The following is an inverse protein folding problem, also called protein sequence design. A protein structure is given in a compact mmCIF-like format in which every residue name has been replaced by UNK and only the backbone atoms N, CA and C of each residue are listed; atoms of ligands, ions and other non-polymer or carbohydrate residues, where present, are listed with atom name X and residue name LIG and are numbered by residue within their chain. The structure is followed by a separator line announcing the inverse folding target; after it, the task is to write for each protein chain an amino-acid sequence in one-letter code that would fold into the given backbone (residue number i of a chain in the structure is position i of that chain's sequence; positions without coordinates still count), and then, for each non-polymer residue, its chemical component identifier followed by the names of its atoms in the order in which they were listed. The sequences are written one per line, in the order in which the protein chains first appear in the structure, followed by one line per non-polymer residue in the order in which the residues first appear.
data_IF_763861010231
#
_entry.id   IF_763861010231
#
_cell.length_a   1.000
_cell.length_b   1.000
_cell.length_c   1.000
_cell.angle_alpha   90.00
_cell.angle_beta   90.00
_cell.angle_gamma   90.00
#
_symmetry.space_group_name_H-M   'P 1'
#
loop_
_entity.id
_entity.type
_entity.pdbx_description
1 polymer ?
#
# COMPACT_ATOMS: atom_id res chain seq x y z
N UNK A 1 21.66 3.47 6.34
CA UNK A 1 21.31 2.16 6.81
C UNK A 1 19.51 2.48 6.93
N UNK A 2 19.41 3.15 7.57
CA UNK A 2 17.78 3.74 8.10
C UNK A 2 16.97 3.01 7.22
N UNK A 3 16.60 3.39 5.93
CA UNK A 3 15.84 3.32 4.86
C UNK A 3 15.72 1.92 4.22
N UNK A 4 16.45 1.44 4.59
CA UNK A 4 16.98 -0.17 4.34
C UNK A 4 16.16 -1.35 5.58
N UNK A 5 16.52 -0.90 6.40
CA UNK A 5 15.72 -0.94 7.66
C UNK A 5 14.24 -1.13 7.88
N UNK A 6 13.35 -0.05 7.35
CA UNK A 6 12.41 0.21 7.13
C UNK A 6 11.83 -0.52 6.30
N UNK A 7 12.38 -0.70 4.73
CA UNK A 7 11.78 -0.97 3.91
C UNK A 7 11.84 -2.51 3.40
N UNK A 8 13.20 -3.10 4.16
CA UNK A 8 13.38 -4.62 4.15
C UNK A 8 12.55 -5.09 5.12
N UNK A 9 12.49 -4.50 6.52
CA UNK A 9 11.51 -5.52 7.43
C UNK A 9 10.21 -4.63 7.43
N UNK A 10 9.23 -4.41 6.25
CA UNK A 10 7.86 -4.39 5.89
C UNK A 10 7.34 -3.27 7.07
N UNK A 11 7.94 -2.40 7.66
CA UNK A 11 7.45 -1.43 8.43
C UNK A 11 7.34 -0.50 7.97
N UNK A 12 8.10 0.32 6.84
CA UNK A 12 7.18 1.52 5.63
C UNK A 12 5.73 1.06 4.71
N UNK A 13 5.92 -0.14 4.64
CA UNK A 13 4.64 -0.73 3.45
C UNK A 13 3.77 -1.07 4.97
N UNK A 14 3.80 -1.56 5.61
CA UNK A 14 2.87 -1.91 6.81
C UNK A 14 2.38 -0.28 7.05
N UNK A 15 2.96 1.05 8.01
CA UNK A 15 2.82 1.96 8.10
C UNK A 15 2.15 2.69 6.71
N UNK A 16 2.56 2.79 5.69
CA UNK A 16 1.45 2.90 4.61
C UNK A 16 -0.20 2.31 4.71
N UNK A 17 0.15 1.28 4.89
CA UNK A 17 -1.37 0.20 5.37
C UNK A 17 -2.32 0.62 6.24
N UNK A 18 -1.06 0.93 6.66
CA UNK A 18 -2.09 1.59 8.54
C UNK A 18 -2.64 3.26 7.88
N UNK A 19 -2.38 3.93 7.88
CA UNK A 19 -2.50 5.22 7.48
C UNK A 19 -3.84 5.29 6.29
N UNK A 20 -3.21 4.72 4.78
CA UNK A 20 -4.22 4.80 4.01
C UNK A 20 -5.66 3.67 4.63
N UNK A 21 -5.90 2.79 5.27
CA UNK A 21 -7.10 2.85 6.00
C UNK A 21 -7.43 3.65 6.46
N UNK A 22 -7.30 4.60 7.09
CA UNK A 22 -7.38 5.37 8.30
C UNK A 22 -7.82 6.89 8.06
N UNK A 23 -7.49 7.41 6.32
CA UNK A 23 -7.63 8.03 5.84
C UNK A 23 -9.13 7.62 4.71
N UNK A 24 -9.20 6.08 4.45
CA UNK A 24 -10.12 5.46 3.76
C UNK A 24 -11.52 5.91 4.65
N UNK A 25 -11.72 6.21 5.82
CA UNK A 25 -12.69 6.40 7.00
C UNK A 25 -13.18 7.91 6.97
N UNK A 26 -12.42 9.08 6.60
CA UNK A 26 -12.62 10.02 6.24
C UNK A 26 -12.88 10.12 4.33
N UNK A 27 -13.14 9.13 3.93
CA UNK A 27 -13.35 8.91 2.62
C UNK A 27 -15.53 8.81 3.06
N UNK A 28 -15.26 8.18 3.75
CA UNK A 28 -17.09 7.28 3.70
C UNK A 28 -17.96 8.32 4.48
N UNK A 29 -17.58 8.92 5.94
CA UNK A 29 -18.10 9.02 6.37
C UNK A 29 -17.98 11.06 7.09
N UNK A 30 -19.37 11.25 7.75
CA UNK A 30 -19.58 12.39 8.34
C UNK A 30 -18.77 13.17 9.77
N UNK A 31 -17.85 12.26 9.53
CA UNK A 31 -17.02 13.10 10.80
C UNK A 31 -16.63 12.00 11.90
N UNK A 32 -17.46 11.36 12.01
CA UNK A 32 -17.97 10.22 13.29
C UNK A 32 -17.30 8.72 13.35
N UNK A 33 -16.57 8.52 12.48
CA UNK A 33 -16.08 6.50 12.54
C UNK A 33 -14.92 6.83 12.95
N UNK A 34 -13.86 7.33 13.55
CA UNK A 34 -12.87 6.97 14.24
C UNK A 34 -12.90 6.95 15.75
N UNK A 35 -14.38 6.85 16.44
CA UNK A 35 -14.52 6.36 17.75
C UNK A 35 -15.72 5.05 17.62
N UNK A 36 -15.42 4.05 16.73
CA UNK A 36 -16.31 2.71 16.51
C UNK A 36 -15.15 1.63 16.13
N UNK A 37 -14.01 1.36 16.27
CA UNK A 37 -12.83 0.50 16.79
C UNK A 37 -12.32 0.33 15.19
N UNK A 38 -12.67 1.37 14.34
CA UNK A 38 -11.73 2.33 13.16
C UNK A 38 -10.23 1.99 13.07
N UNK A 39 -9.88 2.72 14.36
CA UNK A 39 -8.23 2.67 14.57
C UNK A 39 -7.18 1.68 14.88
N UNK A 40 -8.16 0.43 15.40
CA UNK A 40 -8.07 -1.18 16.04
C UNK A 40 -8.24 -1.72 14.58
N UNK A 41 -9.09 -1.68 13.40
CA UNK A 41 -8.76 -2.61 12.38
C UNK A 41 -8.31 -1.62 11.43
N UNK A 42 -7.51 -0.44 11.10
CA UNK A 42 -6.14 0.35 10.64
C UNK A 42 -5.29 -0.47 10.84
N UNK A 43 -4.86 -0.58 12.70
CA UNK A 43 -3.90 -1.25 13.19
C UNK A 43 -3.21 -2.69 12.64
N UNK A 44 -5.18 -3.41 13.02
CA UNK A 44 -4.79 -5.08 12.50
C UNK A 44 -4.62 -5.17 10.90
N UNK A 45 -4.84 -3.85 9.99
CA UNK A 45 -4.38 -4.08 8.63
C UNK A 45 -3.10 -4.10 8.26
N UNK A 46 -2.29 -2.89 9.27
CA UNK A 46 -1.23 -2.85 8.90
C UNK A 46 -0.31 -4.02 9.78
N UNK A 47 -0.57 -4.73 10.62
CA UNK A 47 0.08 -5.96 11.08
C UNK A 47 0.09 -6.90 10.49
N UNK A 48 -1.04 -7.03 9.83
CA UNK A 48 -1.27 -8.10 8.59
C UNK A 48 -0.51 -8.02 7.21
N UNK A 49 -0.25 -6.78 7.27
CA UNK A 49 0.70 -6.34 5.47
C UNK A 49 1.67 -6.49 6.20
N UNK A 50 2.13 -6.37 7.26
CA UNK A 50 4.01 -6.79 7.27
C UNK A 50 4.06 -7.96 7.77
N UNK A 51 3.30 -8.82 8.47
CA UNK A 51 2.98 -10.06 8.79
C UNK A 51 3.25 -11.14 7.11
N UNK A 52 1.95 -10.41 6.43
CA UNK A 52 1.87 -10.75 4.92
C UNK A 52 3.32 -10.88 3.98
N UNK A 53 3.76 -10.23 4.10
CA UNK A 53 4.72 -9.73 3.28
C UNK A 53 6.17 -10.46 3.96
N UNK A 54 5.88 -10.40 5.19
CA UNK A 54 7.44 -11.61 6.02
C UNK A 54 7.09 -12.72 5.42
N UNK A 55 6.06 -13.20 5.52
CA UNK A 55 5.68 -14.63 4.84
C UNK A 55 6.19 -14.92 3.56
N UNK A 56 5.15 -13.72 2.90
CA UNK A 56 5.43 -14.18 1.21
C UNK A 56 6.76 -14.07 0.83
N UNK A 57 7.80 -13.30 1.54
CA UNK A 57 9.50 -13.01 1.19
C UNK A 57 9.96 -14.25 1.93
N UNK A 58 9.69 -15.27 2.93
CA UNK A 58 10.40 -16.08 3.01
C UNK A 58 9.36 -17.69 2.45
N UNK A 59 8.65 -17.27 1.43
CA UNK A 59 8.01 -18.35 0.63
C UNK A 59 8.87 -18.21 -0.57
N UNK A 60 9.08 -16.71 -0.96
CA UNK A 60 10.03 -16.56 -2.25
C UNK A 60 11.19 -17.08 -2.10
N UNK A 61 12.01 -16.40 -0.62
CA UNK A 61 13.71 -16.97 -0.21
C UNK A 61 13.53 -18.70 -0.09
N UNK A 62 12.45 -19.43 0.20
CA UNK A 62 12.71 -20.99 0.35
C UNK A 62 12.82 -21.56 -1.05
N UNK A 63 11.82 -20.90 -1.67
CA UNK A 63 11.16 -21.83 -3.32
C UNK A 63 12.38 -21.03 -4.25
N UNK A 64 12.55 -19.84 -4.85
CA UNK A 64 13.32 -19.36 -5.44
C UNK A 64 14.25 -18.15 -5.28
N UNK A 65 15.24 -18.40 -4.15
CA UNK A 65 15.93 -17.49 -3.55
C UNK A 65 16.87 -16.57 -5.00
N UNK A 66 16.91 -17.03 -6.06
CA UNK A 66 17.69 -16.56 -7.11
C UNK A 66 17.00 -15.31 -7.77
N UNK A 67 15.54 -15.60 -8.00
CA UNK A 67 14.63 -14.00 -7.91
C UNK A 67 14.69 -13.17 -7.35
N UNK A 68 15.48 -13.47 -6.05
CA UNK A 68 15.52 -12.28 -5.37
C UNK A 68 16.75 -11.42 -4.92
N UNK A 69 16.28 -9.49 -5.61
CA UNK A 69 17.55 -8.92 -5.26
C UNK A 69 18.48 -9.05 -3.87
N UNK A 70 19.97 -9.04 -4.72
CA UNK A 70 21.34 -9.94 -3.60
C UNK A 70 21.06 -9.03 -2.49
N UNK A 71 20.75 -7.67 -2.04
CA UNK A 71 20.44 -6.50 -0.98
C UNK A 71 19.42 -6.95 -0.20
N UNK A 72 18.39 -7.59 -0.69
CA UNK A 72 16.80 -8.07 -0.19
C UNK A 72 17.32 -9.68 0.45
N UNK A 73 18.02 -10.48 0.24
CA UNK A 73 18.23 -11.45 -0.15
C UNK A 73 19.52 -11.54 1.42
N UNK A 74 20.78 -10.87 1.11
CA UNK A 74 21.01 -10.32 2.10
C UNK A 74 20.89 -10.12 3.51
N UNK A 75 20.17 -9.00 3.28
CA UNK A 75 18.94 -8.60 4.56
C UNK A 75 18.24 -9.90 5.17
N UNK A 76 17.54 -10.52 4.11
CA UNK A 76 16.81 -11.79 4.75
C UNK A 76 17.38 -12.56 5.29
N UNK A 77 18.59 -13.15 5.08
CA UNK A 77 19.69 -14.17 5.91
C UNK A 77 19.91 -13.63 7.04
N UNK A 78 20.20 -12.39 7.45
CA UNK A 78 20.57 -11.98 8.48
C UNK A 78 19.26 -11.93 9.63
N UNK A 79 18.41 -11.80 9.43
CA UNK A 79 17.06 -10.88 10.25
C UNK A 79 16.10 -11.84 9.75
N UNK A 80 15.83 -12.62 9.25
CA UNK A 80 14.43 -13.57 9.04
C UNK A 80 13.57 -13.56 10.28
N UNK A 81 14.04 -14.46 11.34
CA UNK A 81 13.44 -14.71 12.61
C UNK A 81 13.23 -13.73 13.46
N UNK A 82 13.84 -12.53 13.52
CA UNK A 82 13.43 -11.77 14.19
C UNK A 82 12.47 -10.78 13.43
N UNK A 83 12.31 -10.97 11.98
CA UNK A 83 11.23 -9.95 11.34
C UNK A 83 9.70 -11.14 11.64
N UNK A 84 9.96 -12.47 12.01
CA UNK A 84 9.22 -13.51 11.96
C UNK A 84 8.44 -13.35 13.57
N UNK A 85 9.34 -13.29 14.53
CA UNK A 85 8.89 -13.16 15.93
C UNK A 85 8.47 -11.91 15.89
N UNK A 86 8.70 -10.65 15.86
CA UNK A 86 8.24 -9.59 15.84
C UNK A 86 6.55 -9.38 15.30
N UNK A 87 6.94 -9.47 13.93
CA UNK A 87 5.55 -9.61 13.41
C UNK A 87 4.67 -10.39 13.60
N UNK A 88 4.84 -11.63 13.52
CA UNK A 88 3.91 -12.48 14.40
C UNK A 88 3.39 -12.37 15.29
N UNK A 89 4.47 -12.11 16.60
CA UNK A 89 3.66 -11.67 17.88
C UNK A 89 3.47 -11.03 17.92
N UNK A 90 3.73 -9.72 17.20
CA UNK A 90 3.04 -8.07 17.17
C UNK A 90 1.47 -8.74 16.69
N UNK A 91 0.89 -9.10 15.58
CA UNK A 91 0.22 -9.81 14.95
C UNK A 91 -0.97 -10.28 15.69
N UNK A 92 -0.26 -11.36 16.42
CA UNK A 92 -0.96 -12.52 17.09
C UNK A 92 -1.35 -12.09 18.55
N UNK A 93 -0.67 -11.03 19.27
CA UNK A 93 -0.86 -10.50 20.72
C UNK A 93 -1.67 -9.23 20.28
N UNK A 94 -1.68 -8.46 19.52
CA UNK A 94 -2.82 -7.13 18.90
C UNK A 94 -4.25 -8.18 18.71
N UNK A 95 -4.37 -9.19 17.73
CA UNK A 95 -5.65 -9.97 17.25
C UNK A 95 -6.48 -10.19 18.97
N UNK A 96 -5.36 -10.66 19.73
CA UNK A 96 -6.09 -11.54 20.81
C UNK A 96 -6.56 -9.89 21.76
N UNK A 97 -5.70 -9.72 22.01
CA UNK A 97 -5.89 -8.20 22.58
C UNK A 97 -6.82 -7.04 22.84
N UNK A 98 -7.26 -7.10 21.10
CA UNK A 98 -8.18 -6.10 20.33
C UNK A 98 -9.43 -6.89 19.75
N UNK A 99 -9.59 -8.24 20.19
CA UNK A 99 -10.47 -9.48 19.71
C UNK A 99 -11.91 -8.73 19.40
N UNK A 100 -12.63 -8.25 20.91
CA UNK A 100 -14.13 -7.67 20.72
C UNK A 100 -13.87 -5.82 19.67
N UNK A 101 -13.24 -5.61 19.99
CA UNK A 101 -13.20 -4.28 19.05
C UNK A 101 -12.68 -4.68 17.56
N UNK A 102 -11.88 -5.71 17.28
CA UNK A 102 -11.93 -6.63 15.48
C UNK A 102 -13.69 -6.44 15.26
N UNK A 103 -14.30 -6.96 16.22
CA UNK A 103 -15.89 -7.52 16.15
C UNK A 103 -15.30 -8.70 15.09
N UNK A 104 -15.03 -9.61 15.16
CA UNK A 104 -14.89 -10.93 14.08
C UNK A 104 -16.16 -11.67 14.72
N UNK A 105 -17.13 -11.59 15.59
CA UNK A 105 -18.46 -12.44 15.70
C UNK A 105 -18.97 -11.36 14.16
N UNK A 106 -19.35 -10.63 13.46
CA UNK A 106 -19.99 -10.12 12.52
C UNK A 106 -18.98 -11.43 11.15
N UNK A 107 -19.72 -12.18 10.84
CA UNK A 107 -19.50 -13.17 9.67
C UNK A 107 -19.15 -12.82 8.29
N UNK A 108 -19.39 -11.39 7.86
CA UNK A 108 -19.50 -10.97 6.67
C UNK A 108 -17.99 -10.71 6.54
N UNK A 109 -17.13 -10.25 7.40
CA UNK A 109 -16.08 -9.52 8.26
C UNK A 109 -15.05 -10.44 8.14
N UNK A 110 -15.15 -11.81 8.73
CA UNK A 110 -14.43 -13.14 8.78
C UNK A 110 -14.60 -13.43 7.39
N UNK A 111 -15.03 -13.81 6.32
CA UNK A 111 -15.43 -14.18 5.08
C UNK A 111 -14.32 -13.25 4.00
N UNK A 112 -14.43 -11.85 4.65
CA UNK A 112 -13.39 -10.67 3.93
C UNK A 112 -12.20 -10.75 4.50
N UNK A 113 -11.68 -11.35 5.92
CA UNK A 113 -10.30 -11.58 5.71
C UNK A 113 -9.86 -12.60 5.77
N UNK A 114 -10.59 -13.84 5.62
CA UNK A 114 -10.48 -15.18 5.07
C UNK A 114 -9.80 -15.07 3.89
N UNK A 115 -11.02 -14.51 2.73
CA UNK A 115 -11.03 -14.25 1.65
C UNK A 115 -9.38 -13.80 0.90
N UNK A 116 -8.94 -12.50 2.01
CA UNK A 116 -8.03 -12.28 1.58
C UNK A 116 -6.95 -12.49 1.97
N UNK A 117 -7.15 -13.76 3.12
CA UNK A 117 -5.87 -14.39 3.76
C UNK A 117 -5.26 -15.37 2.70
N UNK A 118 -6.26 -15.70 1.96
CA UNK A 118 -6.01 -17.06 0.98
C UNK A 118 -5.55 -16.23 -0.87
N UNK A 119 -6.11 -15.22 -0.91
CA UNK A 119 -5.81 -14.80 -2.19
C UNK A 119 -4.04 -14.46 -1.65
N UNK A 120 -4.22 -13.94 -0.58
CA UNK A 120 -2.74 -13.39 -0.36
C UNK A 120 -1.65 -14.42 -0.47
N UNK A 121 -1.84 -15.91 0.16
CA UNK A 121 -1.27 -17.03 0.27
C UNK A 121 -1.12 -17.54 -1.18
N UNK A 122 -2.59 -17.74 -1.99
CA UNK A 122 -2.42 -18.06 -3.75
C UNK A 122 -1.66 -17.05 -4.27
N UNK A 123 -1.44 -15.65 -3.81
CA UNK A 123 -0.55 -15.24 -5.06
C UNK A 123 0.83 -15.38 -4.51
N UNK A 124 1.59 -16.23 -3.50
CA UNK A 124 3.02 -16.42 -3.38
C UNK A 124 2.96 -18.00 -3.67
N UNK A 125 2.32 -18.52 -3.11
CA UNK A 125 1.76 -20.38 -3.05
C UNK A 125 0.69 -21.16 -3.60
N UNK A 126 0.53 -21.18 -4.79
CA UNK A 126 -0.77 -22.88 -5.21
C UNK A 126 -0.02 -23.90 -4.84
N UNK A 127 -0.73 -24.95 -3.92
CA UNK A 127 -0.60 -26.89 -4.27
C UNK A 127 -0.51 -27.11 -5.28
N UNK A 128 0.69 -27.72 -5.50
CA UNK A 128 0.75 -28.55 -6.73
C UNK A 128 1.68 -27.90 -8.16
N UNK A 129 1.96 -26.33 -7.61
CA UNK A 129 2.41 -25.71 -8.70
C UNK A 129 4.23 -24.95 -8.43
N UNK A 130 4.93 -24.89 -9.26
CA UNK A 130 6.14 -24.31 -9.02
C UNK A 130 6.12 -22.95 -8.34
N UNK A 131 5.04 -22.34 -8.56
CA UNK A 131 5.04 -20.90 -7.50
C UNK A 131 3.32 -20.06 -7.86
N UNK A 132 3.18 -19.03 -7.04
CA UNK A 132 2.05 -18.91 -6.64
C UNK A 132 0.98 -17.89 -8.15
N UNK A 133 -0.14 -17.28 -7.92
CA UNK A 133 -0.80 -16.16 -8.75
C UNK A 133 0.14 -15.31 -9.64
N UNK A 134 1.42 -15.34 -8.89
CA UNK A 134 2.00 -13.93 -9.45
C UNK A 134 3.15 -14.54 -10.67
N UNK A 135 2.74 -15.81 -10.95
CA UNK A 135 4.25 -16.21 -11.95
C UNK A 135 3.08 -15.91 -13.44
N UNK A 136 1.92 -15.61 -13.48
CA UNK A 136 0.85 -15.18 -14.52
C UNK A 136 1.09 -14.06 -14.76
N UNK A 137 1.35 -13.86 -16.20
CA UNK A 137 1.56 -12.72 -16.81
C UNK A 137 0.17 -11.67 -16.20
N UNK A 138 0.45 -10.32 -16.18
CA UNK A 138 -0.76 -9.44 -15.78
C UNK A 138 -1.84 -9.99 -15.00
N UNK A 139 -1.43 -10.83 -14.27
CA UNK A 139 -2.38 -10.69 -13.09
C UNK A 139 -1.86 -11.11 -11.74
N UNK A 140 -0.36 -10.73 -11.89
CA UNK A 140 0.17 -10.15 -10.02
C UNK A 140 -0.16 -8.79 -9.59
N UNK A 141 -0.33 -7.93 -10.39
CA UNK A 141 -0.96 -6.62 -10.32
C UNK A 141 -2.71 -6.65 -9.99
N UNK A 142 -2.97 -6.71 -10.99
CA UNK A 142 -4.71 -7.13 -10.77
C UNK A 142 -4.85 -7.43 -8.85
N UNK A 143 -4.18 -8.82 -8.43
CA UNK A 143 -4.28 -9.46 -7.39
C UNK A 143 -3.79 -8.94 -5.88
N UNK A 144 -2.36 -7.97 -6.82
CA UNK A 144 -2.23 -6.76 -5.45
C UNK A 144 -2.36 -6.01 -4.86
N UNK A 145 -3.38 -5.49 -6.35
CA UNK A 145 -4.37 -4.20 -5.94
C UNK A 145 -5.73 -4.34 -5.19
N UNK A 146 -6.60 -5.88 -5.72
CA UNK A 146 -7.66 -6.10 -5.34
C UNK A 146 -7.42 -6.51 -3.58
N UNK A 147 -6.16 -7.29 -3.69
CA UNK A 147 -6.13 -7.49 -1.84
C UNK A 147 -6.41 -6.34 -1.00
N UNK A 148 -5.16 -4.97 -1.74
CA UNK A 148 -4.80 -3.71 -1.04
C UNK A 148 -6.15 -3.22 -0.74
N UNK A 149 -7.00 -2.98 -2.01
CA UNK A 149 -8.14 -2.06 -1.94
C UNK A 149 -8.87 -2.78 -1.19
N UNK A 150 -9.72 -3.58 -0.93
CA UNK A 150 -10.55 -4.36 -0.11
C UNK A 150 -10.27 -4.39 1.60
N UNK A 151 -8.82 -4.73 1.54
CA UNK A 151 -7.92 -4.42 3.34
C UNK A 151 -8.11 -2.90 3.37
N UNK A 152 -7.64 -2.52 2.51
CA UNK A 152 -7.70 -0.77 3.06
C UNK A 152 -9.37 0.13 3.04
N UNK A 153 -9.86 -0.53 2.18
CA UNK A 153 -11.21 0.08 1.96
C UNK A 153 -12.33 0.18 2.64
N UNK A 154 -12.41 -1.47 3.44
CA UNK A 154 -13.57 -2.07 4.00
C UNK A 154 -13.71 -1.52 5.01
N UNK A 155 -14.65 -0.70 5.32
CA UNK A 155 -14.80 -0.07 6.55
C UNK A 155 -15.90 -1.44 7.59
N UNK A 156 -15.05 -1.71 8.82
CA UNK A 156 -15.97 -2.43 9.75
C UNK A 156 -17.73 -2.54 9.26
N UNK A 157 -18.26 -1.18 9.56
CA UNK A 157 -19.88 -1.28 9.81
C UNK A 157 -20.53 -0.69 8.91
N UNK A 158 -19.65 0.09 7.51
CA UNK A 158 -20.23 0.29 6.44
C UNK A 158 -20.16 -0.08 5.11
N UNK A 159 -19.34 -1.33 5.17
CA UNK A 159 -19.00 -2.33 4.31
C UNK A 159 -18.25 -1.96 3.82
N UNK A 160 -17.95 -2.06 1.86
CA UNK A 160 -17.41 -1.56 1.09
C UNK A 160 -18.04 -0.14 0.21
N UNK A 161 -17.82 1.25 -0.07
CA UNK A 161 -17.84 1.56 -0.84
C UNK A 161 -17.20 1.49 -2.11
N UNK A 162 -18.22 1.39 -2.95
CA UNK A 162 -17.16 0.82 -4.23
C UNK A 162 -16.55 1.93 -5.35
N UNK A 163 -16.99 2.97 -4.56
CA UNK A 163 -15.89 4.25 -5.56
C UNK A 163 -14.51 4.33 -4.72
N UNK A 164 -14.89 4.13 -3.59
CA UNK A 164 -13.32 4.35 -2.98
C UNK A 164 -12.72 3.05 -3.54
N UNK A 165 -13.05 1.57 -3.09
CA UNK A 165 -12.36 0.58 -3.55
C UNK A 165 -11.78 0.49 -5.18
N UNK A 166 -12.79 1.40 -6.05
CA UNK A 166 -11.81 1.15 -7.34
C UNK A 166 -10.38 2.61 -7.43
N UNK A 167 -10.93 3.50 -6.28
CA UNK A 167 -9.80 4.90 -6.84
C UNK A 167 -8.52 4.03 -6.56
N UNK A 168 -8.93 3.32 -4.84
CA UNK A 168 -7.46 2.61 -4.05
C UNK A 168 -7.09 1.12 -5.58
N UNK A 169 -7.90 0.55 -5.85
CA UNK A 169 -7.32 -0.51 -6.91
C UNK A 169 -6.76 0.53 -7.59
N UNK A 170 -6.74 1.17 -8.43
CA UNK A 170 -6.31 2.04 -9.47
C UNK A 170 -4.90 2.52 -8.77
N UNK A 171 -5.14 3.35 -7.48
CA UNK A 171 -3.58 3.62 -6.98
C UNK A 171 -2.50 2.35 -6.58
N UNK A 172 -3.23 1.73 -6.28
CA UNK A 172 -2.29 0.59 -5.68
C UNK A 172 -1.93 -0.32 -7.23
N UNK A 173 -2.56 -0.43 -8.41
CA UNK A 173 -2.15 -0.90 -9.48
C UNK A 173 -0.97 -0.13 -9.87
N UNK A 174 -1.30 1.45 -9.98
CA UNK A 174 -0.58 2.08 -10.55
C UNK A 174 0.93 2.13 -9.66
N UNK A 175 0.71 1.92 -8.45
CA UNK A 175 2.42 2.05 -7.48
C UNK A 175 2.75 0.81 -7.68
N UNK A 176 2.27 -0.79 -8.07
CA UNK A 176 2.85 -1.76 -8.42
C UNK A 176 3.53 -1.62 -9.66
N UNK A 177 3.02 -1.30 -10.99
CA UNK A 177 3.52 -1.87 -12.24
C UNK A 177 5.21 -1.40 -12.03
N UNK A 178 5.57 -0.03 -11.36
CA UNK A 178 7.15 0.40 -11.30
C UNK A 178 8.08 -0.62 -10.60
N UNK A 179 7.56 -1.95 -9.78
CA UNK A 179 8.12 -2.78 -9.43
C UNK A 179 8.28 -4.19 -10.17
N UNK A 180 7.93 -4.02 -11.68
CA UNK A 180 7.87 -4.98 -12.45
C UNK A 180 8.97 -4.41 -13.15
N UNK A 181 9.10 -3.10 -13.79
CA UNK A 181 9.79 -2.09 -14.12
C UNK A 181 11.63 -2.62 -13.88
N UNK A 182 11.34 -2.35 -12.11
CA UNK A 182 12.73 -2.27 -11.35
C UNK A 182 13.13 -3.82 -11.47
N UNK A 183 12.35 -4.88 -11.63
CA UNK A 183 12.90 -6.35 -11.30
C UNK A 183 13.10 -7.10 -12.67
N UNK A 184 12.53 -6.30 -13.85
CA UNK A 184 12.90 -6.85 -15.70
C UNK A 184 14.59 -7.89 -15.36
N UNK A 185 15.62 -7.28 -14.97
CA UNK A 185 16.63 -8.33 -15.27
C UNK A 185 17.11 -9.68 -14.55
N UNK A 186 16.05 -9.75 -13.60
CA UNK A 186 16.01 -10.30 -12.29
C UNK A 186 14.45 -11.45 -12.51
N UNK A 187 14.10 -11.13 -13.19
CA UNK A 187 13.14 -11.79 -13.41
C UNK A 187 12.63 -12.54 -14.58
N UNK A 188 13.66 -11.93 -15.40
CA UNK A 188 13.88 -12.49 -17.33
C UNK A 188 14.15 -13.98 -17.47
N UNK A 189 15.03 -14.34 -15.98
CA UNK A 189 15.15 -15.79 -16.42
C UNK A 189 14.41 -17.12 -15.68
N UNK A 190 13.56 -16.75 -15.02
CA UNK A 190 12.35 -17.47 -14.99
C UNK A 190 10.52 -17.41 -14.69
N UNK A 191 10.39 -15.99 -15.02
CA UNK A 191 8.64 -15.54 -15.60
C UNK A 191 9.30 -13.93 -16.70
N UNK A 192 7.52 -14.35 -17.70
CA UNK A 192 7.23 -13.11 -17.98
C UNK A 192 6.73 -12.65 -17.28
N UNK A 193 7.08 -10.84 -17.26
CA UNK A 193 6.11 -9.83 -16.72
C UNK A 193 6.06 -8.60 -17.94
N UNK A 194 4.99 -7.68 -17.64
CA UNK A 194 4.47 -6.97 -18.12
C UNK A 194 5.43 -6.15 -18.96
N UNK A 195 6.74 -5.75 -18.32
CA UNK A 195 7.41 -5.06 -18.89
C UNK A 195 8.52 -5.65 -20.35
N UNK A 196 8.12 -7.44 -19.95
CA UNK A 196 9.10 -7.74 -21.50
C UNK A 196 8.21 -8.28 -22.55
N UNK A 197 6.89 -8.12 -22.30
CA UNK A 197 5.44 -8.38 -22.95
C UNK A 197 5.23 -6.97 -24.07
N UNK A 198 5.71 -5.56 -22.75
CA UNK A 198 5.11 -4.12 -23.59
C UNK A 198 6.66 -3.53 -23.20
N UNK A 199 6.70 -2.41 -23.61
CA UNK A 199 8.26 -1.88 -23.44
C UNK A 199 8.10 -1.32 -21.69
N UNK A 200 8.85 -0.78 -20.84
CA UNK A 200 9.11 -0.51 -19.52
C UNK A 200 8.70 1.37 -19.59
N UNK A 201 8.52 1.98 -21.21
CA UNK A 201 8.01 3.60 -21.16
C UNK A 201 6.96 2.55 -21.11
N UNK A 202 6.10 1.88 -21.80
CA UNK A 202 4.88 1.78 -21.96
C UNK A 202 3.99 1.50 -20.72
N UNK A 203 5.01 0.76 -19.72
CA UNK A 203 4.08 0.01 -18.32
C UNK A 203 4.27 1.31 -17.31
N UNK A 204 5.53 2.06 -17.55
CA UNK A 204 5.36 3.33 -16.72
C UNK A 204 4.40 4.27 -16.96
N UNK A 205 4.12 4.49 -17.97
CA UNK A 205 2.90 5.18 -19.13
C UNK A 205 1.49 4.49 -18.20
N UNK A 206 1.03 3.30 -18.39
CA UNK A 206 0.17 2.73 -17.75
C UNK A 206 0.24 2.87 -16.17
N UNK A 207 0.93 3.29 -15.26
CA UNK A 207 1.38 3.27 -14.18
C UNK A 207 1.31 4.50 -13.71
N UNK A 208 1.36 5.32 -14.93
CA UNK A 208 0.80 6.92 -14.31
C UNK A 208 -0.44 6.99 -14.71
N UNK A 209 -0.96 6.70 -15.81
CA UNK A 209 -2.49 7.00 -16.48
C UNK A 209 -3.41 6.08 -14.84
N UNK A 210 -2.85 5.17 -14.21
CA UNK A 210 -3.73 4.82 -13.29
C UNK A 210 -3.45 5.43 -12.22
N UNK A 211 -2.67 6.03 -11.56
CA UNK A 211 -2.54 7.20 -10.56
C UNK A 211 -3.54 8.35 -10.81
N UNK A 212 -3.24 9.20 -12.07
CA UNK A 212 -4.23 9.76 -12.70
C UNK A 212 -5.31 9.72 -12.41
N UNK A 213 -5.40 8.13 -12.92
CA UNK A 213 -7.54 8.27 -12.54
C UNK A 213 -7.78 8.02 -11.88
N UNK A 214 -7.02 7.54 -10.78
CA UNK A 214 -6.97 7.45 -8.76
C UNK A 214 -7.50 8.96 -8.59
N UNK A 215 -6.35 9.68 -9.09
CA UNK A 215 -6.06 11.08 -8.15
C UNK A 215 -7.67 12.15 -9.00
N UNK A 216 -8.28 12.25 -10.07
CA UNK A 216 -8.71 12.62 -10.75
C UNK A 216 -10.33 12.51 -9.84
N UNK A 217 -10.71 10.15 -10.13
CA UNK A 217 -12.05 10.22 -9.08
C UNK A 217 -12.20 10.95 -7.74
N UNK A 218 -10.84 10.85 -6.74
CA UNK A 218 -11.11 11.76 -5.81
C UNK A 218 -11.40 13.14 -5.76
N UNK A 219 -10.83 13.51 -6.54
CA UNK A 219 -10.90 15.15 -6.54
C UNK A 219 -12.73 15.18 -7.41
N UNK A 220 -12.79 14.48 -8.24
CA UNK A 220 -13.94 14.63 -8.47
C UNK A 220 -15.41 14.56 -7.96
N UNK A 221 -15.31 13.37 -6.38
CA UNK A 221 -15.98 13.35 -5.30
C UNK A 221 -16.00 14.29 -4.04
N UNK A 222 -14.26 14.95 -4.44
CA UNK A 222 -14.22 15.85 -3.64
C UNK A 222 -15.30 17.41 -3.74
N UNK A 223 -15.15 17.46 -5.19
CA UNK A 223 -15.89 18.45 -6.01
C UNK A 223 -17.67 18.57 -5.78
N UNK A 224 -17.79 17.63 -6.18
CA UNK A 224 -19.22 17.29 -6.13
C UNK A 224 -19.83 17.30 -4.57
N UNK A 225 -18.84 16.64 -3.66
CA UNK A 225 -19.62 16.93 -1.68
C UNK A 225 -19.25 18.47 -1.77
N UNK A 226 -18.36 19.33 -2.12
CA UNK A 226 -18.06 20.84 -2.00
C UNK A 226 -19.16 21.56 -2.75
N UNK A 227 -19.55 21.31 -3.94
CA UNK A 227 -20.62 21.61 -4.74
C UNK A 227 -22.33 21.55 -3.75
N UNK A 228 -22.43 20.19 -3.42
CA UNK A 228 -23.77 19.40 -2.77
C UNK A 228 -23.98 20.52 -1.42
N UNK A 229 -22.96 20.34 -0.86
CA UNK A 229 -23.01 20.84 0.86
C UNK A 229 -21.95 22.06 1.47
N UNK A 230 -21.66 22.44 0.38
CA UNK A 230 -20.14 23.53 0.32
C UNK A 230 -19.06 22.99 1.27
N UNK A 231 -17.93 23.87 1.46
CA UNK A 231 -16.45 23.30 1.80
C UNK A 231 -16.92 22.68 3.75
N UNK A 232 -16.87 21.56 3.96
CA UNK A 232 -16.74 20.84 5.22
C UNK A 232 -15.34 20.30 5.53
N UNK A 233 -14.85 20.61 6.70
CA UNK A 233 -13.74 19.91 6.89
C UNK A 233 -13.55 18.47 6.41
N UNK A 234 -14.73 17.25 6.86
CA UNK A 234 -14.56 16.04 6.80
C UNK A 234 -14.69 15.95 5.41
N UNK A 235 -14.76 17.08 4.52
CA UNK A 235 -14.82 16.44 3.09
C UNK A 235 -13.35 16.57 2.31
N UNK A 236 -12.07 17.01 3.26
CA UNK A 236 -10.76 16.81 2.98
C UNK A 236 -10.34 15.44 3.09
N UNK A 237 -11.32 14.46 2.77
CA UNK A 237 -10.42 13.29 2.38
C UNK A 237 -10.66 12.77 1.33
N UNK A 238 -11.34 13.00 0.00
CA UNK A 238 -11.22 12.80 -0.86
C UNK A 238 -10.54 13.59 -1.49
N UNK A 239 -9.92 14.94 -0.87
CA UNK A 239 -9.08 15.86 -1.62
C UNK A 239 -7.84 15.35 -1.25
N UNK A 240 -7.34 15.02 -0.05
CA UNK A 240 -6.33 14.07 0.40
C UNK A 240 -5.54 13.01 -0.48
N UNK A 241 -6.28 12.12 -0.34
CA UNK A 241 -6.34 11.08 -1.33
C UNK A 241 -5.98 11.61 -2.73
N UNK A 242 -6.89 11.95 -3.57
CA UNK A 242 -6.43 12.98 -5.07
C UNK A 242 -4.95 13.61 -4.82
N UNK A 243 -4.74 14.27 -3.88
CA UNK A 243 -3.41 14.84 -3.81
C UNK A 243 -2.27 13.74 -3.55
N UNK A 244 -2.74 12.95 -2.32
CA UNK A 244 -1.58 11.43 -3.19
C UNK A 244 -1.73 11.38 -4.19
N UNK A 245 -2.27 10.78 -4.63
CA UNK A 245 -2.51 10.38 -6.35
C UNK A 245 -1.60 11.31 -7.30
N UNK A 246 -1.99 12.52 -7.01
CA UNK A 246 -0.92 13.73 -7.49
C UNK A 246 0.64 13.20 -7.56
N UNK A 247 0.60 13.35 -6.20
CA UNK A 247 2.10 12.94 -5.89
C UNK A 247 2.46 12.12 -5.99
N UNK A 248 1.83 10.83 -6.05
CA UNK A 248 2.38 9.69 -7.17
C UNK A 248 2.44 9.42 -8.75
N UNK A 249 1.90 10.00 -8.86
CA UNK A 249 1.76 10.50 -10.69
C UNK A 249 2.96 11.62 -10.80
N UNK A 250 3.55 12.64 -9.84
CA UNK A 250 4.47 13.18 -10.05
C UNK A 250 6.05 12.70 -10.10
N UNK A 251 6.02 11.99 -9.06
CA UNK A 251 7.09 10.84 -8.52
C UNK A 251 7.49 9.50 -9.85
N UNK A 252 6.28 9.51 -10.40
CA UNK A 252 6.40 8.49 -11.61
C UNK A 252 6.90 9.46 -12.79
N UNK A 253 7.09 10.55 -12.84
CA UNK A 253 7.96 11.05 -13.94
C UNK A 253 8.93 10.66 -15.06
N UNK A 254 8.49 10.59 -16.35
CA UNK A 254 9.44 9.89 -16.94
C UNK A 254 10.80 9.66 -17.00
N UNK A 255 11.13 10.90 -16.78
CA UNK A 255 12.52 12.04 -16.81
C UNK A 255 13.56 11.32 -15.90
N UNK A 256 12.87 11.25 -14.35
CA UNK A 256 13.21 10.39 -13.04
C UNK A 256 13.33 8.84 -12.88
N UNK A 257 12.06 8.80 -13.25
CA UNK A 257 11.35 7.46 -12.89
C UNK A 257 12.26 6.47 -13.50
N UNK A 258 12.42 6.93 -15.46
CA UNK A 258 12.67 5.86 -15.63
C UNK A 258 14.22 5.14 -15.37
N UNK A 259 15.09 6.24 -15.82
CA UNK A 259 16.69 6.04 -15.56
C UNK A 259 16.94 5.22 -14.55
N UNK A 260 16.00 5.96 -12.78
CA UNK A 260 16.19 5.42 -11.77
C UNK A 260 15.70 3.86 -11.57
N UNK A 261 14.47 3.24 -12.06
CA UNK A 261 14.24 1.78 -12.00
C UNK A 261 14.68 0.77 -12.59
N UNK A 262 16.16 1.79 -13.93
CA UNK A 262 16.83 1.21 -14.78
C UNK A 262 17.84 0.91 -14.30
N UNK A 263 18.34 1.67 -13.63
CA UNK A 263 19.70 2.12 -12.91
C UNK A 263 20.24 0.92 -12.77
N UNK A 264 21.80 0.44 -13.41
CA UNK A 264 22.30 -0.51 -13.01
C UNK A 264 23.23 -0.91 -11.42
N UNK A 265 22.81 0.29 -10.82
CA UNK A 265 23.17 0.10 -9.17
C UNK A 265 21.37 -0.03 -8.50
N UNK A 266 22.03 -1.50 -7.85
CA UNK A 266 20.49 -2.36 -7.59
C UNK A 266 20.55 -1.10 -6.11
N UNK A 267 20.93 -0.71 -5.33
CA UNK A 267 20.48 0.18 -4.09
C UNK A 267 19.91 1.42 -4.80
N UNK A 268 19.86 1.60 -5.99
CA UNK A 268 19.47 3.04 -6.21
C UNK A 268 17.93 2.92 -6.75
N UNK A 269 17.81 1.65 -7.22
CA UNK A 269 16.51 1.24 -7.74
C UNK A 269 15.59 0.63 -6.89
N UNK A 270 16.17 -0.26 -5.23
CA UNK A 270 15.91 -0.26 -4.03
C UNK A 270 15.20 1.08 -3.84
N UNK A 271 15.87 1.73 -3.40
CA UNK A 271 15.78 3.17 -2.68
C UNK A 271 14.37 3.77 -3.45
N UNK A 272 14.61 3.69 -4.47
CA UNK A 272 13.25 4.51 -5.03
C UNK A 272 12.39 3.80 -5.03
N UNK A 273 12.23 2.50 -5.60
CA UNK A 273 10.90 1.55 -4.93
C UNK A 273 10.72 1.22 -3.33
N UNK A 274 11.34 1.22 -2.76
CA UNK A 274 11.19 0.65 -1.67
C UNK A 274 11.06 1.69 -0.39
N UNK A 275 11.56 3.38 -0.53
CA UNK A 275 11.87 4.15 0.26
C UNK A 275 10.72 5.43 -0.47
N UNK A 276 11.06 6.29 -1.64
CA UNK A 276 10.37 6.78 -2.49
C UNK A 276 9.18 6.21 -2.76
N UNK A 277 8.19 5.04 -3.63
CA UNK A 277 7.38 4.91 -4.18
C UNK A 277 6.59 4.31 -2.86
N UNK A 278 6.95 3.68 -2.18
CA UNK A 278 6.26 2.84 -0.92
C UNK A 278 5.86 3.89 -0.04
N UNK A 279 6.72 5.69 -0.11
CA UNK A 279 6.52 6.64 0.72
C UNK A 279 5.75 7.25 0.27
N UNK A 280 4.91 6.82 -0.74
CA UNK A 280 4.05 7.78 -1.21
C UNK A 280 2.28 7.11 -0.54
N UNK A 281 2.34 5.82 0.45
CA UNK A 281 1.56 5.49 1.30
C UNK A 281 1.42 6.70 1.84
N UNK A 282 2.57 7.20 2.84
CA UNK A 282 2.50 7.48 4.51
C UNK A 282 2.90 9.45 4.02
N UNK A 283 3.79 9.70 3.33
CA UNK A 283 4.52 10.68 3.42
C UNK A 283 3.75 11.89 3.40
N UNK A 284 2.29 12.08 2.62
CA UNK A 284 1.94 13.03 2.33
C UNK A 284 1.04 13.48 3.45
N UNK A 285 0.58 12.63 4.10
CA UNK A 285 -0.14 12.38 5.26
C UNK A 285 0.90 13.15 6.97
N UNK A 286 2.20 12.60 6.82
CA UNK A 286 2.97 13.58 7.59
C UNK A 286 3.03 14.65 7.35
N UNK A 287 3.17 15.17 6.02
CA UNK A 287 2.95 16.44 5.46
C UNK A 287 1.93 17.36 6.23
N UNK A 288 0.65 16.78 6.02
CA UNK A 288 -0.30 17.20 6.50
C UNK A 288 -0.16 17.60 8.26
N UNK A 289 0.28 16.41 8.60
CA UNK A 289 0.36 16.49 10.05
C UNK A 289 1.13 17.36 10.53
N UNK A 290 2.43 17.67 10.24
CA UNK A 290 2.79 19.24 10.26
C UNK A 290 2.67 20.59 9.86
N UNK A 291 1.92 20.47 8.99
CA UNK A 291 1.46 21.44 8.87
C UNK A 291 -0.03 21.91 10.02
N UNK A 292 -0.64 21.28 10.54
CA UNK A 292 -1.44 21.04 11.67
C UNK A 292 -0.44 21.32 12.81
N UNK A 293 0.65 20.50 13.33
CA UNK A 293 1.11 21.09 14.38
C UNK A 293 1.79 22.65 13.90
N UNK A 294 1.93 22.85 12.55
CA UNK A 294 2.55 24.59 12.33
C UNK A 294 1.89 25.36 13.12
N UNK A 295 -0.04 25.14 12.15
CA UNK A 295 -0.63 25.74 13.05
C UNK A 295 -1.19 25.90 14.25
N UNK A 296 -1.68 24.74 14.71
CA UNK A 296 -1.45 24.96 16.35
C UNK A 296 -0.29 26.05 17.50
N UNK A 297 0.82 25.59 16.45
CA UNK A 297 1.84 26.41 17.10
C UNK A 297 2.07 28.17 16.85
N UNK A 298 1.18 28.26 15.84
CA UNK A 298 1.30 29.69 14.95
C UNK A 298 0.04 30.00 15.00
N UNK A 299 -1.18 30.02 15.60
CA UNK A 299 -3.14 29.67 16.00
C UNK A 299 -3.00 30.65 17.15
N UNK A 300 -2.22 31.04 18.12
CA UNK A 300 -2.18 31.43 18.91
C UNK A 300 -1.22 33.12 18.63
N UNK A 301 -0.61 33.16 18.35
CA UNK A 301 -0.14 34.30 17.17
C UNK A 301 -1.07 35.22 16.37
N UNK A 302 -1.68 34.36 15.83
CA UNK A 302 -2.40 34.96 14.83
C UNK A 302 -3.69 35.47 15.42
N UNK A 303 -4.21 34.80 16.56
CA UNK A 303 -5.12 35.58 16.90
C UNK A 303 -5.55 36.80 17.71
N UNK A 304 -3.99 37.43 17.84
CA UNK A 304 -3.27 38.17 18.25
C UNK A 304 -2.97 39.98 17.51
N UNK A 305 -3.55 39.48 15.68
CA UNK A 305 -3.30 40.45 14.95
C UNK A 305 -4.66 41.00 14.20
#
# INVERSE_FOLDING_TARGET
MFWRGLSFTHAWIALGAFVTTTFSWMWDVEGEPMERGGMQAACWVALSTGLGYTIQRGIKHARNPETMPPLRRAFWDRWKWAMVVVWGGAWTWFTVAFAESLRWDHPERLWVVVGLGIASLGYAFVPGTQGGFRNVVGLKVPLIAGVWATATTHHPELGLDPLLWVQRFLFIAGLTLPFDIRDVEIDRPHMTTLPMVASTDQVLRWARFLLAASAALSLAVWGERTWTHGLRPVDAGPMVVGLQGLWAWWVLRPESALPTLTAAEETTRERFTGWTLDGVLVMPYVALWLMYLMLLFVSPVLRDW
#
